data_IF_063197383600
#
_entry.id   IF_063197383600
#
_cell.length_a   1.000
_cell.length_b   1.000
_cell.length_c   1.000
_cell.angle_alpha   90.00
_cell.angle_beta   90.00
_cell.angle_gamma   90.00
#
_symmetry.space_group_name_H-M   'P 1'
#
loop_
_entity.id
_entity.type
_entity.pdbx_description
1 polymer ?
#
# COMPACT_ATOMS: atom_id res chain seq x y z
N UNK A 1 -23.79 -11.24 38.36
CA UNK A 1 -22.93 -10.42 39.39
C UNK A 1 -21.72 -10.06 39.12
N UNK A 2 -21.50 -9.70 37.72
CA UNK A 2 -20.67 -9.35 36.94
C UNK A 2 -19.98 -8.28 36.90
N UNK A 3 -21.20 -7.32 37.53
CA UNK A 3 -20.67 -5.40 36.92
C UNK A 3 -19.57 -4.83 37.91
N UNK A 4 -19.48 -5.82 38.88
CA UNK A 4 -18.10 -4.99 39.65
C UNK A 4 -16.66 -5.36 39.52
N UNK A 5 -16.63 -6.68 38.99
CA UNK A 5 -15.03 -7.23 38.58
C UNK A 5 -14.58 -6.21 37.44
N UNK A 6 -15.80 -5.72 36.45
CA UNK A 6 -15.30 -5.02 34.95
C UNK A 6 -15.23 -3.44 35.66
N UNK A 7 -16.16 -3.30 36.85
CA UNK A 7 -15.65 -1.60 37.01
C UNK A 7 -14.64 -1.80 38.28
N UNK A 8 -14.15 -2.61 38.77
CA UNK A 8 -12.80 -2.48 39.39
C UNK A 8 -11.61 -2.80 38.22
N UNK A 9 -11.54 -3.73 37.09
CA UNK A 9 -10.73 -3.30 36.14
C UNK A 9 -10.60 -1.99 36.00
N UNK A 10 -11.44 -1.72 35.37
CA UNK A 10 -11.62 0.01 34.85
C UNK A 10 -11.30 1.11 35.48
N UNK A 11 -11.44 1.17 36.55
CA UNK A 11 -10.57 1.77 37.84
C UNK A 11 -9.60 1.63 37.99
N UNK A 12 -8.38 0.48 38.10
CA UNK A 12 -7.27 0.39 38.03
C UNK A 12 -6.29 0.87 36.68
N UNK A 13 -7.51 0.32 35.42
CA UNK A 13 -6.50 0.88 34.11
C UNK A 13 -6.35 2.17 34.13
N UNK A 14 -7.51 3.41 35.14
CA UNK A 14 -7.51 4.85 34.79
C UNK A 14 -6.22 4.97 35.58
N UNK A 15 -6.07 4.57 36.76
CA UNK A 15 -4.71 5.11 37.25
C UNK A 15 -3.48 5.19 36.31
N UNK A 16 -3.04 4.78 35.46
CA UNK A 16 -1.68 4.47 34.72
C UNK A 16 -2.12 5.01 33.51
N UNK A 17 -3.40 6.17 33.37
CA UNK A 17 -3.54 6.08 31.46
C UNK A 17 -2.92 7.27 31.48
N UNK A 18 -2.76 7.52 30.09
CA UNK A 18 -2.16 8.68 29.58
C UNK A 18 -3.39 9.61 28.22
N UNK A 19 -4.01 10.56 29.03
CA UNK A 19 -4.89 11.14 27.98
C UNK A 19 -4.12 11.77 26.60
N UNK A 20 -4.59 11.60 25.76
CA UNK A 20 -4.60 12.46 24.49
C UNK A 20 -5.57 13.38 24.17
N UNK A 21 -5.16 14.56 23.89
CA UNK A 21 -5.67 15.52 23.15
C UNK A 21 -6.69 15.23 21.65
N UNK A 22 -7.94 15.38 21.45
CA UNK A 22 -8.34 14.90 20.00
C UNK A 22 -8.96 16.51 19.87
N UNK A 23 -8.32 16.33 18.24
CA UNK A 23 -8.99 17.44 17.79
C UNK A 23 -10.25 17.40 16.60
N UNK A 24 -10.96 18.44 16.78
CA UNK A 24 -12.11 18.18 15.83
C UNK A 24 -11.73 18.60 14.45
N UNK A 25 -11.69 17.75 13.77
CA UNK A 25 -11.93 17.42 11.88
C UNK A 25 -13.64 18.58 11.33
N UNK A 26 -13.50 18.88 9.97
CA UNK A 26 -14.96 18.98 9.18
C UNK A 26 -15.72 18.17 9.77
N UNK A 27 -17.20 18.60 9.78
CA UNK A 27 -18.29 17.91 9.86
C UNK A 27 -18.65 16.52 11.08
N UNK A 28 -18.38 16.83 12.58
CA UNK A 28 -18.53 16.52 13.26
C UNK A 28 -17.38 15.51 12.98
N UNK A 29 -16.54 15.30 13.00
CA UNK A 29 -15.32 13.96 13.26
C UNK A 29 -14.22 14.35 13.77
N UNK A 30 -13.96 13.55 14.37
CA UNK A 30 -12.75 13.79 15.98
C UNK A 30 -11.50 12.79 15.40
N UNK A 31 -10.30 13.53 16.00
CA UNK A 31 -8.67 12.68 14.94
C UNK A 31 -8.18 13.09 16.50
N UNK A 32 -7.89 11.85 17.45
CA UNK A 32 -6.63 12.37 18.19
C UNK A 32 -4.93 11.50 18.17
N UNK A 33 -3.97 12.16 18.27
CA UNK A 33 -2.89 12.03 17.56
C UNK A 33 -2.11 11.73 18.97
N UNK A 34 -1.58 9.99 18.70
CA UNK A 34 -0.89 9.55 20.41
C UNK A 34 0.66 9.51 19.32
N UNK A 35 1.25 9.80 20.13
CA UNK A 35 2.90 10.20 19.84
C UNK A 35 3.95 9.04 20.61
N UNK A 36 4.83 8.35 20.15
CA UNK A 36 6.19 7.90 20.78
C UNK A 36 4.86 6.29 21.38
N UNK A 37 4.40 5.61 20.24
CA UNK A 37 3.97 4.24 20.71
C UNK A 37 5.04 3.56 20.35
N UNK A 38 4.61 2.30 20.95
CA UNK A 38 5.50 1.22 20.68
C UNK A 38 5.19 -0.31 19.83
N UNK A 39 5.43 -0.37 18.65
CA UNK A 39 4.41 -1.26 17.45
C UNK A 39 4.58 -2.44 18.16
N UNK A 40 5.05 -3.25 19.36
CA UNK A 40 5.04 -4.32 19.85
C UNK A 40 4.55 -4.73 21.14
N UNK A 41 3.44 -3.53 21.40
CA UNK A 41 3.10 -3.52 22.81
C UNK A 41 1.32 -3.43 22.76
N UNK A 42 0.90 -3.99 23.58
CA UNK A 42 -0.97 -3.85 23.44
C UNK A 42 -1.42 -2.38 24.53
N UNK A 43 -2.07 -1.95 24.18
CA UNK A 43 -2.63 -0.73 24.26
C UNK A 43 -4.27 -0.74 24.59
N UNK A 44 -4.60 -0.64 25.59
CA UNK A 44 -6.06 -0.27 25.71
C UNK A 44 -6.69 1.12 25.97
N UNK A 45 -7.76 1.19 24.96
CA UNK A 45 -8.30 2.77 24.61
C UNK A 45 -9.11 2.63 24.74
N UNK A 46 -10.17 4.14 25.27
CA UNK A 46 -11.17 4.68 25.03
C UNK A 46 -11.55 5.94 25.22
N UNK A 47 -12.51 6.31 23.86
CA UNK A 47 -12.76 7.88 23.77
C UNK A 47 -13.80 8.51 25.41
N UNK A 48 -13.28 9.68 25.31
CA UNK A 48 -14.17 10.48 26.42
C UNK A 48 -14.38 11.88 25.70
N UNK A 49 -16.14 11.87 25.63
CA UNK A 49 -16.48 13.02 24.98
C UNK A 49 -17.53 13.52 26.29
N UNK A 50 -16.89 14.94 26.27
CA UNK A 50 -17.07 15.87 27.33
C UNK A 50 -18.36 17.04 26.43
N UNK A 51 -19.37 17.48 26.65
CA UNK A 51 -20.18 18.51 26.01
C UNK A 51 -21.10 18.93 27.69
N UNK A 52 -20.28 19.84 28.20
CA UNK A 52 -20.76 20.96 28.75
C UNK A 52 -21.26 19.46 30.30
N UNK A 53 -21.87 19.57 30.99
CA UNK A 53 -22.18 18.51 31.77
C UNK A 53 -22.30 17.15 31.69
N UNK A 54 -22.41 16.82 30.41
CA UNK A 54 -22.94 15.12 29.90
C UNK A 54 -21.04 14.73 29.47
N UNK A 55 -20.74 13.54 29.97
CA UNK A 55 -20.07 12.30 29.95
C UNK A 55 -20.25 11.44 29.22
N UNK A 56 -19.88 11.47 28.20
CA UNK A 56 -19.98 9.95 27.49
C UNK A 56 -18.67 9.09 27.25
N UNK A 57 -18.89 7.73 27.49
CA UNK A 57 -17.62 6.70 26.90
C UNK A 57 -17.60 5.77 26.41
N UNK A 58 -16.89 5.22 25.19
CA UNK A 58 -16.77 4.53 24.97
C UNK A 58 -16.52 3.10 25.57
N UNK A 59 -16.76 1.95 25.15
CA UNK A 59 -16.16 0.74 25.46
C UNK A 59 -14.92 0.86 25.19
N UNK A 60 -13.92 0.22 26.14
CA UNK A 60 -12.31 0.13 26.03
C UNK A 60 -11.98 -1.37 24.93
N UNK A 61 -11.59 -0.83 24.16
CA UNK A 61 -10.68 -0.88 23.11
C UNK A 61 -9.09 -1.28 23.03
N UNK A 62 -9.03 -3.35 22.64
CA UNK A 62 -7.25 -3.38 23.15
C UNK A 62 -6.85 -3.17 20.93
N UNK A 63 -5.44 -2.80 21.33
CA UNK A 63 -4.84 -2.82 20.02
C UNK A 63 -3.27 -3.04 20.41
N UNK A 64 -3.38 -3.51 19.33
CA UNK A 64 -1.44 -3.37 18.67
C UNK A 64 -0.89 -2.67 17.30
N UNK A 65 -0.28 -1.97 18.26
CA UNK A 65 -0.22 -0.95 16.86
C UNK A 65 0.71 -1.49 15.40
N UNK A 66 0.87 -2.42 15.81
CA UNK A 66 2.27 -3.27 14.59
C UNK A 66 0.63 -3.91 13.76
N UNK A 67 -0.29 -4.26 14.20
CA UNK A 67 -1.66 -4.77 13.51
C UNK A 67 -2.46 -3.69 12.96
N UNK A 68 -1.73 -3.06 13.23
CA UNK A 68 -3.03 -1.59 12.11
C UNK A 68 -1.69 -0.38 11.39
N UNK A 69 -0.66 -0.94 11.12
CA UNK A 69 0.48 0.00 10.30
C UNK A 69 -0.04 -0.48 9.22
N UNK A 70 -0.28 0.56 8.19
CA UNK A 70 -0.55 1.17 6.92
C UNK A 70 0.63 1.98 6.10
N UNK A 71 1.85 1.46 5.53
CA UNK A 71 2.59 1.96 5.15
C UNK A 71 2.13 2.50 3.57
N UNK A 72 2.87 3.95 3.31
CA UNK A 72 2.60 5.01 1.80
C UNK A 72 2.67 4.00 0.60
N UNK A 73 2.03 4.58 -0.01
CA UNK A 73 2.33 3.79 -1.15
C UNK A 73 3.65 3.41 -2.37
N UNK A 74 4.09 2.75 -2.93
CA UNK A 74 5.41 2.96 -3.48
C UNK A 74 5.36 4.41 -4.70
N UNK A 75 6.51 4.91 -4.82
CA UNK A 75 6.74 5.66 -5.60
C UNK A 75 7.52 5.49 -7.20
N UNK A 76 7.99 6.42 -8.08
CA UNK A 76 8.68 6.03 -9.11
C UNK A 76 8.30 5.03 -9.64
N UNK A 77 7.11 4.35 -9.53
CA UNK A 77 7.12 3.70 -10.69
C UNK A 77 7.37 3.64 -12.75
N UNK A 78 8.45 3.10 -12.95
CA UNK A 78 8.98 2.79 -13.89
C UNK A 78 8.78 1.45 -14.62
N UNK A 79 8.90 1.65 -16.31
CA UNK A 79 8.77 0.01 -16.60
C UNK A 79 9.63 0.28 -17.94
N UNK A 80 10.35 -0.97 -18.78
CA UNK A 80 11.60 -0.81 -19.08
C UNK A 80 11.37 -2.32 -20.43
N UNK A 81 11.89 -2.49 -21.22
CA UNK A 81 11.46 -3.87 -22.03
C UNK A 81 13.24 -4.37 -21.81
N UNK A 82 13.57 -5.35 -21.38
CA UNK A 82 14.19 -6.18 -21.45
C UNK A 82 15.02 -6.76 -22.70
N UNK A 83 16.44 -6.81 -22.42
CA UNK A 83 17.25 -7.31 -24.27
C UNK A 83 16.51 -8.63 -24.65
N UNK A 84 15.47 -9.64 -23.62
CA UNK A 84 15.15 -10.65 -23.67
C UNK A 84 13.69 -10.57 -24.33
N UNK A 85 13.11 -9.22 -24.57
CA UNK A 85 11.76 -8.81 -24.44
C UNK A 85 10.79 -9.00 -23.53
N UNK A 86 11.24 -9.34 -22.12
CA UNK A 86 9.97 -9.02 -21.43
C UNK A 86 10.30 -7.97 -20.46
N UNK A 87 9.22 -7.87 -19.90
CA UNK A 87 8.71 -6.09 -19.37
C UNK A 87 9.06 -6.40 -17.72
N UNK A 88 10.05 -5.42 -17.76
CA UNK A 88 10.76 -5.13 -16.33
C UNK A 88 9.80 -3.78 -15.49
N UNK A 89 8.75 -4.03 -14.69
CA UNK A 89 8.28 -3.37 -13.61
C UNK A 89 9.21 -3.03 -12.38
N UNK A 90 9.62 -1.90 -12.23
CA UNK A 90 10.35 -1.20 -11.15
C UNK A 90 9.70 -0.16 -10.38
N UNK A 91 10.05 0.13 -8.80
CA UNK A 91 9.49 1.37 -8.18
C UNK A 91 10.59 1.42 -7.23
N UNK A 92 10.23 2.55 -5.99
CA UNK A 92 11.12 2.92 -4.92
C UNK A 92 9.78 2.92 -4.19
N UNK A 93 11.03 2.25 -2.92
CA UNK A 93 10.20 1.97 -1.67
C UNK A 93 9.91 3.50 -1.30
N UNK A 94 8.55 3.34 -0.41
CA UNK A 94 8.45 4.69 0.26
C UNK A 94 9.10 5.02 1.38
N UNK A 95 9.32 6.33 1.97
CA UNK A 95 10.54 6.70 2.67
C UNK A 95 9.41 5.97 4.29
N UNK A 96 9.41 4.98 4.13
CA UNK A 96 8.93 4.39 5.64
C UNK A 96 9.77 3.94 6.39
N UNK A 97 10.13 3.94 7.83
CA UNK A 97 10.74 3.31 8.91
C UNK A 97 11.03 2.31 8.59
N UNK A 98 9.98 1.31 8.11
CA UNK A 98 10.68 -0.61 7.71
C UNK A 98 11.14 -0.57 6.48
N UNK A 99 12.41 -1.47 6.63
CA UNK A 99 13.22 -1.32 5.77
C UNK A 99 12.69 -3.18 4.78
N UNK A 100 11.97 -3.64 5.03
CA UNK A 100 11.59 -5.15 4.59
C UNK A 100 9.66 -4.72 4.36
N UNK A 101 9.22 -5.07 3.33
CA UNK A 101 8.40 -4.55 2.27
C UNK A 101 7.98 -5.95 1.34
N UNK A 102 6.77 -6.47 1.63
CA UNK A 102 6.13 -7.50 0.56
C UNK A 102 5.41 -6.45 -0.28
N UNK A 103 5.43 -6.66 -1.55
CA UNK A 103 5.06 -5.83 -3.10
C UNK A 103 3.77 -6.53 -3.81
N UNK A 104 3.06 -6.15 -3.96
CA UNK A 104 1.83 -6.42 -5.22
C UNK A 104 1.99 -5.84 -6.01
N UNK A 105 2.25 -6.44 -7.14
CA UNK A 105 2.09 -5.82 -8.67
C UNK A 105 0.65 -6.37 -9.31
N UNK A 106 -0.10 -5.36 -9.65
CA UNK A 106 -1.66 -5.63 -10.45
C UNK A 106 -1.25 -4.87 -11.88
N UNK A 107 -1.29 -5.52 -12.86
CA UNK A 107 -1.45 -5.15 -14.38
C UNK A 107 -2.64 -5.35 -14.76
N UNK A 108 -3.84 -4.57 -15.74
CA UNK A 108 -4.72 -4.84 -16.16
C UNK A 108 -4.67 -4.09 -17.85
N UNK A 109 -4.92 -5.33 -18.39
CA UNK A 109 -5.58 -4.74 -19.90
C UNK A 109 -6.88 -4.43 -20.46
N UNK A 110 -6.07 -3.04 -21.13
CA UNK A 110 -7.71 -1.99 -21.53
C UNK A 110 -8.12 -3.12 -23.04
N UNK A 111 -8.36 -4.25 -23.24
CA UNK A 111 -8.74 -4.98 -24.43
C UNK A 111 -10.07 -5.33 -24.15
N UNK A 112 -11.11 -5.21 -25.22
CA UNK A 112 -12.49 -5.05 -25.50
C UNK A 112 -12.99 -6.46 -25.08
N UNK A 113 -11.85 -7.91 -24.78
CA UNK A 113 -12.57 -8.88 -24.63
C UNK A 113 -11.87 -9.62 -23.75
N UNK A 114 -11.02 -9.41 -22.75
CA UNK A 114 -10.19 -10.06 -22.00
C UNK A 114 -10.27 -9.11 -21.12
N UNK A 115 -10.51 -9.37 -19.55
CA UNK A 115 -9.92 -8.89 -18.26
C UNK A 115 -8.60 -9.99 -17.55
N UNK A 116 -7.58 -9.42 -17.96
CA UNK A 116 -6.73 -10.49 -17.19
C UNK A 116 -5.91 -9.38 -15.92
N UNK A 117 -5.97 -10.02 -14.89
CA UNK A 117 -5.45 -9.58 -13.87
C UNK A 117 -4.28 -10.31 -13.57
N UNK A 118 -3.09 -10.08 -13.60
CA UNK A 118 -1.71 -10.53 -12.76
C UNK A 118 -1.78 -9.92 -11.60
N UNK A 119 -1.82 -10.88 -10.99
CA UNK A 119 -1.27 -10.01 -8.98
C UNK A 119 -0.20 -11.16 -9.14
N UNK A 120 1.31 -10.36 -8.87
CA UNK A 120 2.42 -10.93 -8.28
C UNK A 120 2.55 -10.19 -7.13
N UNK A 121 3.13 -11.74 -6.27
CA UNK A 121 4.13 -11.07 -4.88
C UNK A 121 5.43 -10.87 -4.60
N UNK A 122 6.05 -9.98 -4.20
CA UNK A 122 7.26 -10.22 -4.35
C UNK A 122 8.30 -9.26 -3.58
N UNK A 123 9.41 -9.66 -3.17
CA UNK A 123 9.93 -8.54 -1.97
C UNK A 123 10.80 -7.85 -2.58
N UNK A 124 11.61 -7.99 -4.06
CA UNK A 124 12.09 -6.89 -4.50
C UNK A 124 11.55 -5.38 -4.95
N UNK A 125 12.30 -4.18 -5.09
CA UNK A 125 11.78 -3.27 -5.87
C UNK A 125 11.48 -3.30 -7.20
N UNK A 126 11.34 -4.64 -7.96
CA UNK A 126 11.28 -5.09 -9.51
C UNK A 126 10.43 -6.20 -9.65
N UNK A 127 10.20 -6.05 -10.71
CA UNK A 127 9.42 -7.37 -10.74
C UNK A 127 9.34 -7.60 -12.88
N UNK A 128 9.64 -9.09 -13.45
CA UNK A 128 10.03 -8.98 -14.83
C UNK A 128 8.88 -9.95 -15.30
N UNK A 129 7.93 -9.84 -16.21
CA UNK A 129 7.13 -10.43 -16.59
C UNK A 129 6.96 -10.78 -18.19
N UNK A 130 6.18 -11.78 -18.43
CA UNK A 130 6.67 -12.00 -19.89
C UNK A 130 5.20 -11.57 -20.52
N UNK A 131 6.11 -11.11 -21.49
CA UNK A 131 5.50 -10.19 -22.61
C UNK A 131 4.12 -10.68 -23.67
N UNK A 132 4.27 -11.57 -23.84
CA UNK A 132 3.28 -13.39 -23.94
C UNK A 132 1.54 -12.57 -24.07
N UNK A 133 1.50 -11.55 -22.43
CA UNK A 133 0.34 -11.03 -22.19
C UNK A 133 0.02 -9.75 -23.18
N UNK A 134 0.64 -9.27 -23.86
CA UNK A 134 0.70 -7.77 -23.86
C UNK A 134 -0.14 -7.26 -25.46
N UNK A 135 -1.55 -7.60 -25.16
CA UNK A 135 -1.87 -6.86 -26.59
C UNK A 135 -2.17 -5.81 -26.90
N UNK A 136 -2.01 -4.57 -26.05
CA UNK A 136 -2.19 -3.16 -26.52
C UNK A 136 -1.73 -2.23 -25.39
N UNK A 137 -2.54 -1.98 -24.46
CA UNK A 137 -1.94 -0.91 -23.58
C UNK A 137 -2.52 -1.79 -21.90
N UNK A 138 -1.99 -0.99 -21.11
CA UNK A 138 -1.80 -1.77 -19.66
C UNK A 138 -1.72 -0.50 -19.02
N UNK A 139 -2.39 -0.90 -17.63
CA UNK A 139 -2.22 -0.17 -16.35
C UNK A 139 -1.86 -0.67 -15.06
N UNK A 140 -0.59 -0.47 -14.78
CA UNK A 140 0.04 -1.38 -14.04
C UNK A 140 0.13 -0.01 -12.64
N UNK A 141 -0.14 -0.92 -11.18
CA UNK A 141 -0.25 -0.31 -10.04
C UNK A 141 0.57 -1.50 -8.90
N UNK A 142 1.70 -0.69 -8.27
CA UNK A 142 2.10 -1.41 -6.80
C UNK A 142 1.67 -0.78 -5.79
N UNK A 143 1.31 -1.42 -4.88
CA UNK A 143 0.96 -1.44 -3.60
C UNK A 143 1.58 -2.27 -2.78
N UNK A 144 2.41 -2.08 -1.03
CA UNK A 144 3.40 -2.33 -0.18
C UNK A 144 2.44 -2.92 0.77
N UNK A 145 2.89 -3.64 1.86
CA UNK A 145 2.49 -4.79 2.77
C UNK A 145 4.17 -4.68 3.49
N UNK A 146 3.83 -4.87 5.07
CA UNK A 146 5.12 -5.47 5.85
C UNK A 146 5.33 -6.66 5.58
N UNK A 147 6.79 -6.94 5.69
CA UNK A 147 7.01 -8.52 5.02
C UNK A 147 6.78 -9.61 6.05
N UNK A 148 6.10 -9.28 7.56
CA UNK A 148 6.03 -10.46 8.31
C UNK A 148 4.62 -10.23 8.26
N UNK A 149 3.38 -10.12 6.94
CA UNK A 149 2.50 -9.52 6.62
C UNK A 149 0.84 -8.72 7.92
N UNK A 150 1.73 -8.53 8.74
CA UNK A 150 1.13 -7.50 9.58
C UNK A 150 0.71 -6.39 9.57
N UNK A 151 -0.31 -5.64 9.45
CA UNK A 151 -0.78 -4.20 9.47
C UNK A 151 -1.71 -4.43 8.00
N UNK A 152 -1.79 -3.49 7.68
CA UNK A 152 -2.45 -3.19 6.21
C UNK A 152 -1.67 -2.95 5.33
N UNK A 153 -2.37 -3.34 3.99
CA UNK A 153 -2.10 -2.79 2.66
C UNK A 153 -2.06 -1.27 2.25
N UNK A 154 -0.69 -1.14 1.70
CA UNK A 154 -1.15 0.26 1.62
C UNK A 154 -2.07 1.23 0.45
N UNK A 155 -2.03 1.58 0.17
CA UNK A 155 -3.06 2.52 -1.02
C UNK A 155 -2.09 1.75 -2.40
N UNK A 156 -2.91 1.31 -3.41
CA UNK A 156 -2.35 1.14 -4.83
C UNK A 156 -1.36 2.97 -5.23
N UNK A 157 -0.19 2.51 -5.80
CA UNK A 157 0.32 3.86 -6.40
C UNK A 157 -0.70 4.01 -7.76
N UNK A 158 -0.06 5.45 -7.81
CA UNK A 158 -0.61 6.25 -8.78
C UNK A 158 -0.47 5.27 -10.43
N UNK A 159 -1.16 4.99 -10.96
CA UNK A 159 -1.86 4.11 -12.32
C UNK A 159 -0.11 4.53 -13.10
N UNK A 160 0.73 3.81 -13.85
CA UNK A 160 0.99 3.91 -14.67
C UNK A 160 0.65 3.27 -16.35
N UNK A 161 0.18 4.12 -16.72
CA UNK A 161 -0.41 3.87 -18.41
C UNK A 161 0.71 3.82 -19.23
N UNK A 162 1.07 2.42 -19.69
CA UNK A 162 1.50 1.88 -20.79
C UNK A 162 0.79 1.95 -22.26
N UNK A 163 1.50 2.19 -23.48
CA UNK A 163 1.73 1.52 -24.64
C UNK A 163 2.55 1.13 -24.79
N UNK A 164 2.28 -0.21 -25.65
CA UNK A 164 3.60 -0.60 -26.63
C UNK A 164 4.24 -0.45 -27.62
N UNK A 165 3.61 0.64 -27.76
CA UNK A 165 4.31 1.88 -28.83
C UNK A 165 5.57 2.51 -28.58
N UNK A 166 5.14 2.89 -27.25
CA UNK A 166 6.14 3.75 -26.42
C UNK A 166 7.37 3.29 -25.73
N UNK A 167 7.00 1.74 -26.02
CA UNK A 167 8.47 0.82 -25.29
C UNK A 167 8.92 0.10 -26.58
N UNK A 168 8.50 -0.08 -27.43
CA UNK A 168 9.00 -0.75 -28.73
C UNK A 168 9.62 0.28 -29.67
N UNK A 169 10.43 -0.04 -29.67
CA UNK A 169 11.66 1.04 -31.19
C UNK A 169 11.71 -0.11 -32.13
N UNK A 170 10.59 -0.55 -32.67
CA UNK A 170 10.73 -0.57 -34.36
C UNK A 170 10.85 0.39 -35.41
N UNK A 171 12.20 0.53 -35.45
CA UNK A 171 12.54 1.41 -37.03
C UNK A 171 11.40 1.46 -37.95
N UNK A 172 10.66 2.95 -38.03
CA UNK A 172 9.81 2.80 -39.16
C UNK A 172 10.38 2.23 -40.74
N UNK A 173 10.82 2.49 -40.45
CA UNK A 173 11.62 2.04 -41.88
C UNK A 173 13.31 1.96 -42.08
N UNK A 174 13.13 -0.11 -42.13
CA UNK A 174 14.87 -0.26 -42.57
C UNK A 174 14.80 0.30 -44.35
N UNK A 175 15.89 1.64 -44.16
CA UNK A 175 16.52 1.75 -45.42
C UNK A 175 17.53 1.01 -45.92
N UNK A 176 17.19 -0.59 -45.96
CA UNK A 176 18.09 -1.71 -46.49
C UNK A 176 18.30 -0.95 -47.82
N UNK A 177 19.71 -0.51 -48.15
CA UNK A 177 20.15 -0.30 -49.91
C UNK A 177 19.99 -1.90 -50.64
N UNK A 178 19.52 -1.56 -51.79
CA UNK A 178 19.76 -2.91 -52.53
C UNK A 178 20.91 -3.73 -52.52
N UNK A 179 21.35 -4.93 -51.71
CA UNK A 179 22.52 -5.17 -51.60
C UNK A 179 23.12 -5.54 -50.77
N UNK A 180 22.57 -5.22 -49.64
CA UNK A 180 23.07 -4.75 -48.18
C UNK A 180 22.74 -6.16 -47.35
N UNK A 181 23.72 -7.33 -47.35
CA UNK A 181 23.36 -8.49 -46.13
C UNK A 181 23.20 -7.73 -45.10
N UNK A 182 21.84 -8.02 -44.57
CA UNK A 182 21.90 -7.57 -43.35
C UNK A 182 21.67 -9.21 -42.20
N UNK A 183 22.65 -9.30 -42.01
CA UNK A 183 22.91 -10.72 -40.78
C UNK A 183 22.91 -10.27 -39.40
N UNK A 184 21.61 -11.45 -39.03
CA UNK A 184 21.32 -11.27 -37.27
C UNK A 184 21.89 -11.78 -36.70
#
# INVERSE_FOLDING_TARGET
TDASLENASTNLLKENSTVAHCNTLKAQKYECQISSIKLNHIYIMWLKITNGTILLQSPLMSIRPIDIVKPDPPLYLQVEMTDTGQIKISWSQPASKSNLLLYEVKCFTKSTKNFQQVAEITMGTSLTINNELLESSYIIQVRCKNHQELGLWSDWSSPFNMDLQDVMYFPSKLLASVGTKISF
#
